data_IF_564715691304
#
_entry.id   IF_564715691304
#
_cell.length_a   1.000
_cell.length_b   1.000
_cell.length_c   1.000
_cell.angle_alpha   90.00
_cell.angle_beta   90.00
_cell.angle_gamma   90.00
#
_symmetry.space_group_name_H-M   'P 1'
#
loop_
_entity.id
_entity.type
_entity.pdbx_description
1 polymer ?
#
# COMPACT_ATOMS: atom_id res chain seq x y z
N UNK A 1 15.58 -15.23 -19.39
CA UNK A 1 14.43 -15.41 -18.56
C UNK A 1 14.41 -15.59 -17.32
N UNK A 2 14.77 -14.71 -15.94
CA UNK A 2 15.27 -14.83 -14.53
C UNK A 2 14.15 -15.26 -14.37
N UNK A 3 14.61 -16.12 -13.02
CA UNK A 3 13.77 -16.86 -11.92
C UNK A 3 12.07 -16.02 -11.08
N UNK A 4 12.48 -14.87 -11.61
CA UNK A 4 11.89 -13.78 -10.80
C UNK A 4 10.46 -13.29 -11.43
N UNK A 5 9.95 -13.59 -12.18
CA UNK A 5 8.24 -13.40 -12.91
C UNK A 5 7.76 -14.01 -11.82
N UNK A 6 6.88 -13.32 -10.69
CA UNK A 6 6.41 -14.06 -10.29
C UNK A 6 6.04 -14.83 -8.45
N UNK A 7 7.14 -13.96 -8.35
CA UNK A 7 8.10 -14.05 -6.84
C UNK A 7 6.97 -12.94 -6.18
N UNK A 8 6.61 -13.48 -4.86
CA UNK A 8 5.74 -12.61 -4.10
C UNK A 8 6.83 -11.90 -3.08
N UNK A 9 6.29 -10.35 -3.09
CA UNK A 9 7.31 -9.53 -2.15
C UNK A 9 6.78 -8.72 -1.69
N UNK A 10 7.29 -8.09 -0.41
CA UNK A 10 7.15 -7.85 0.83
C UNK A 10 7.70 -6.54 1.30
N UNK A 11 7.58 -5.71 1.83
CA UNK A 11 8.34 -4.19 2.47
C UNK A 11 7.80 -4.43 4.04
N UNK A 12 9.57 -4.56 4.46
CA UNK A 12 9.73 -4.05 5.99
C UNK A 12 9.99 -3.12 6.78
N UNK A 13 9.15 -2.46 7.39
CA UNK A 13 9.51 -1.20 7.70
C UNK A 13 9.44 -0.61 9.55
N UNK A 14 8.53 -2.15 10.27
CA UNK A 14 8.42 -1.93 11.57
C UNK A 14 10.05 -2.38 12.07
N UNK A 15 10.19 -2.09 13.71
CA UNK A 15 11.43 -2.57 14.07
C UNK A 15 11.22 -4.34 14.67
N UNK A 16 12.11 -4.84 13.71
CA UNK A 16 11.84 -6.45 14.26
C UNK A 16 11.62 -7.01 15.59
N UNK A 17 11.97 -5.93 16.82
CA UNK A 17 11.34 -6.56 18.02
C UNK A 17 9.95 -6.65 18.17
N UNK A 18 9.17 -5.98 17.10
CA UNK A 18 7.53 -6.06 17.26
C UNK A 18 7.37 -7.66 16.68
N UNK A 19 6.12 -8.30 17.21
CA UNK A 19 6.01 -9.40 16.85
C UNK A 19 5.09 -9.32 15.29
N UNK A 20 4.49 -8.43 14.97
CA UNK A 20 4.25 -8.36 13.55
C UNK A 20 5.32 -8.07 12.21
N UNK A 21 6.35 -7.37 12.67
CA UNK A 21 7.17 -7.59 11.96
C UNK A 21 8.03 -8.65 11.76
N UNK A 22 8.17 -9.77 13.17
CA UNK A 22 9.05 -10.94 12.97
C UNK A 22 7.74 -12.08 12.38
N UNK A 23 6.76 -12.04 12.35
CA UNK A 23 5.18 -12.78 11.71
C UNK A 23 5.57 -12.15 9.85
N UNK A 24 5.53 -11.46 9.47
CA UNK A 24 5.03 -10.59 8.33
C UNK A 24 6.42 -10.97 7.39
N UNK A 25 7.27 -10.15 8.24
CA UNK A 25 8.64 -9.79 7.59
C UNK A 25 10.16 -11.06 7.73
N UNK A 26 9.93 -11.97 8.49
CA UNK A 26 10.66 -12.82 8.67
C UNK A 26 10.04 -14.70 8.36
N UNK A 27 8.87 -14.64 9.43
CA UNK A 27 8.46 -16.44 8.90
C UNK A 27 7.55 -16.82 8.21
N UNK A 28 6.90 -15.87 7.64
CA UNK A 28 5.94 -15.76 6.33
C UNK A 28 7.07 -15.82 5.21
N UNK A 29 7.72 -14.97 4.75
CA UNK A 29 8.71 -14.82 3.69
C UNK A 29 9.40 -16.09 3.72
N UNK A 30 10.06 -16.55 4.65
CA UNK A 30 11.05 -18.05 4.96
C UNK A 30 10.09 -19.21 4.70
N UNK A 31 8.80 -19.16 4.63
CA UNK A 31 7.71 -19.98 4.70
C UNK A 31 7.66 -20.28 3.26
N UNK A 32 7.25 -19.21 2.72
CA UNK A 32 6.42 -19.44 1.70
C UNK A 32 7.54 -18.81 0.18
N UNK A 33 8.49 -18.25 0.52
CA UNK A 33 9.76 -17.99 -0.56
C UNK A 33 9.47 -16.62 -0.83
N UNK A 34 8.70 -15.98 -0.15
CA UNK A 34 8.90 -14.50 -0.25
C UNK A 34 9.78 -13.45 -0.33
N UNK A 35 10.24 -12.38 -1.08
CA UNK A 35 11.19 -11.58 -1.14
C UNK A 35 10.88 -10.30 0.09
N UNK A 36 11.78 -10.19 1.31
CA UNK A 36 11.21 -9.25 1.75
C UNK A 36 12.42 -7.95 1.56
N UNK A 37 11.83 -6.67 1.24
CA UNK A 37 12.37 -5.41 0.93
C UNK A 37 12.67 -4.93 2.52
N UNK A 38 13.99 -5.00 2.91
CA UNK A 38 14.01 -3.74 4.34
C UNK A 38 14.05 -2.14 4.29
N UNK A 39 12.86 -1.60 4.42
CA UNK A 39 12.76 -0.18 4.50
C UNK A 39 14.06 0.82 5.18
N UNK A 40 14.62 2.15 4.72
CA UNK A 40 14.99 2.88 5.25
C UNK A 40 14.81 3.28 6.48
N UNK A 41 15.44 3.58 7.68
CA UNK A 41 15.42 4.07 8.91
C UNK A 41 14.17 4.88 9.22
N UNK A 42 14.28 5.79 8.72
CA UNK A 42 13.12 6.85 8.33
C UNK A 42 12.24 6.60 7.70
N UNK A 43 11.68 5.35 7.37
CA UNK A 43 10.84 4.81 6.90
C UNK A 43 8.99 5.74 8.00
N UNK A 44 9.27 5.67 8.80
CA UNK A 44 8.09 5.55 9.74
C UNK A 44 7.94 7.13 10.07
N UNK A 45 9.18 8.14 9.25
CA UNK A 45 8.89 9.57 9.69
C UNK A 45 8.96 10.07 8.04
N UNK A 46 8.86 9.22 7.22
CA UNK A 46 8.06 9.89 5.37
C UNK A 46 8.48 9.07 4.09
N UNK A 47 9.78 8.42 4.32
CA UNK A 47 10.54 7.62 3.24
C UNK A 47 9.89 6.25 2.87
N UNK A 48 9.22 5.70 3.58
CA UNK A 48 8.36 4.31 3.14
C UNK A 48 7.47 4.64 1.57
N UNK A 49 6.73 5.77 1.60
CA UNK A 49 5.56 5.68 0.24
C UNK A 49 7.50 5.71 -0.83
N UNK A 50 8.45 6.16 -0.88
CA UNK A 50 9.40 6.16 -1.83
C UNK A 50 9.95 4.91 -2.10
N UNK A 51 10.14 3.82 -1.01
CA UNK A 51 10.33 2.39 -0.88
C UNK A 51 9.47 1.50 -1.30
N UNK A 52 7.91 2.12 -1.24
CA UNK A 52 6.57 1.10 -1.52
C UNK A 52 6.72 1.71 -3.20
N UNK A 53 7.31 2.68 -3.45
CA UNK A 53 6.78 3.12 -5.39
C UNK A 53 8.32 2.80 -6.17
N UNK A 54 9.31 2.26 -5.22
CA UNK A 54 10.50 1.56 -6.10
C UNK A 54 10.08 -0.05 -6.23
N UNK A 55 10.03 -0.38 -4.94
CA UNK A 55 9.92 -1.91 -4.76
C UNK A 55 8.53 -2.77 -5.54
N UNK A 56 7.52 -1.41 -5.46
CA UNK A 56 6.24 -2.03 -5.83
C UNK A 56 5.79 -3.89 -5.68
N UNK A 57 5.36 -3.51 -3.97
CA UNK A 57 5.51 -4.94 -3.22
C UNK A 57 3.79 -5.50 -3.71
N UNK A 58 3.89 -7.30 -3.99
CA UNK A 58 2.99 -7.88 -4.35
C UNK A 58 1.55 -7.85 -3.21
N UNK A 59 2.24 -7.66 -1.62
CA UNK A 59 1.00 -7.40 -0.13
C UNK A 59 2.02 -6.33 0.44
N UNK A 60 1.46 -5.48 1.29
CA UNK A 60 1.81 -5.07 2.10
C UNK A 60 0.86 -4.98 3.28
N UNK A 61 1.76 -5.10 4.47
CA UNK A 61 0.72 -4.97 5.37
C UNK A 61 1.04 -3.56 6.46
N UNK A 62 0.29 -2.69 6.48
CA UNK A 62 -0.06 -1.43 6.67
C UNK A 62 -0.89 -1.62 8.61
N UNK A 63 0.19 -0.45 9.40
CA UNK A 63 -0.64 -0.38 10.55
C UNK A 63 -1.52 0.82 10.24
N UNK A 64 -2.44 1.06 11.39
CA UNK A 64 -3.62 2.45 11.15
C UNK A 64 -2.81 3.74 10.90
N UNK A 65 -1.88 3.93 11.41
CA UNK A 65 -1.33 5.20 11.55
C UNK A 65 -0.73 5.44 10.23
N UNK A 66 0.14 4.35 9.91
CA UNK A 66 0.68 4.42 8.42
C UNK A 66 -0.58 4.50 6.88
N UNK A 67 -1.48 4.47 7.23
CA UNK A 67 -2.95 4.57 6.68
C UNK A 67 -3.40 6.22 6.48
N UNK A 68 -3.17 6.56 7.95
CA UNK A 68 -4.06 7.55 8.43
C UNK A 68 -2.94 8.61 7.64
N UNK A 69 -1.32 8.66 7.57
CA UNK A 69 -0.53 9.62 6.99
C UNK A 69 -0.59 9.95 5.79
N UNK A 70 -1.00 8.36 4.99
CA UNK A 70 -0.58 8.41 3.85
C UNK A 70 -2.43 9.46 3.29
N UNK A 71 -3.20 9.14 3.56
CA UNK A 71 -4.45 9.85 3.57
C UNK A 71 -4.33 11.44 3.87
N UNK A 72 -3.53 11.91 5.03
CA UNK A 72 -3.61 13.18 5.26
C UNK A 72 -2.47 13.83 4.27
N UNK A 73 -1.31 13.33 3.66
CA UNK A 73 -0.74 13.33 2.79
C UNK A 73 -1.44 13.72 1.39
N UNK A 74 -2.89 12.91 0.73
CA UNK A 74 -3.29 12.75 -0.03
C UNK A 74 -4.13 13.88 0.03
N UNK A 75 -4.70 14.32 1.41
CA UNK A 75 -5.65 15.65 1.24
C UNK A 75 -5.13 16.69 1.30
N UNK A 76 -3.80 17.33 2.01
CA UNK A 76 -2.65 18.07 1.43
C UNK A 76 -2.68 18.34 0.12
N UNK A 77 -2.27 17.33 -0.52
CA UNK A 77 -2.33 17.04 -2.07
C UNK A 77 -3.60 18.22 -2.58
N UNK A 78 -4.47 17.24 -2.57
CA UNK A 78 -5.83 17.60 -3.08
C UNK A 78 -5.88 19.07 -2.66
N UNK A 79 -5.49 19.35 -1.83
CA UNK A 79 -5.80 20.98 -1.46
C UNK A 79 -5.12 21.71 -2.04
N UNK A 80 -4.33 21.93 -2.18
CA UNK A 80 -3.47 22.86 -3.29
C UNK A 80 -3.75 22.20 -4.73
N UNK A 81 -4.63 21.42 -4.96
CA UNK A 81 -4.88 21.32 -6.62
C UNK A 81 -6.32 22.37 -6.94
N UNK A 82 -5.99 22.57 -8.64
CA UNK A 82 -7.05 23.10 -8.80
C UNK A 82 -8.92 22.85 -9.21
N UNK A 83 -9.19 23.83 -9.06
CA UNK A 83 -11.38 23.15 -8.98
C UNK A 83 -11.45 22.05 -10.11
N UNK A 84 -10.56 22.22 -11.31
CA UNK A 84 -10.81 20.84 -12.31
C UNK A 84 -10.22 19.89 -11.79
N UNK A 85 -8.76 19.97 -11.32
CA UNK A 85 -8.47 18.35 -10.43
C UNK A 85 -9.37 18.15 -9.61
N UNK A 86 -9.55 18.94 -8.77
CA UNK A 86 -10.47 18.69 -7.31
C UNK A 86 -12.05 18.17 -7.88
N UNK A 87 -12.38 18.75 -8.78
CA UNK A 87 -13.34 17.59 -9.40
C UNK A 87 -13.38 16.63 -9.86
N UNK A 88 -12.62 16.28 -10.81
CA UNK A 88 -11.94 14.99 -11.28
C UNK A 88 -11.91 13.98 -10.26
N UNK A 89 -11.09 14.45 -9.00
CA UNK A 89 -10.70 13.73 -7.85
C UNK A 89 -11.65 13.58 -6.91
N UNK A 90 -12.39 14.10 -7.10
CA UNK A 90 -13.84 13.84 -5.95
C UNK A 90 -14.73 12.31 -6.75
N UNK A 91 -15.10 13.01 -8.17
CA UNK A 91 -15.45 12.06 -9.05
C UNK A 91 -14.76 10.44 -9.07
N UNK A 92 -13.22 10.56 -9.38
CA UNK A 92 -12.99 9.03 -9.01
C UNK A 92 -12.69 8.77 -8.34
N UNK A 93 -12.97 9.06 -6.40
CA UNK A 93 -13.16 8.59 -5.21
C UNK A 93 -14.18 8.11 -5.44
N UNK A 94 -15.35 8.71 -5.78
CA UNK A 94 -16.57 7.70 -5.73
C UNK A 94 -16.89 7.06 -6.44
N UNK A 95 -16.27 6.86 -7.69
CA UNK A 95 -16.62 5.49 -8.57
C UNK A 95 -15.58 4.11 -8.19
N UNK A 96 -14.50 4.76 -7.54
CA UNK A 96 -13.95 3.65 -6.85
C UNK A 96 -14.22 3.66 -5.13
N UNK A 97 -14.83 4.11 -4.19
CA UNK A 97 -15.45 3.61 -3.12
C UNK A 97 -16.64 2.63 -4.27
N UNK A 98 -17.70 3.00 -4.72
CA UNK A 98 -18.44 2.33 -4.78
C UNK A 98 -18.59 0.92 -5.41
N UNK A 99 -17.12 0.78 -6.44
CA UNK A 99 -17.09 -0.49 -6.76
C UNK A 99 -16.77 -1.22 -5.86
N UNK A 100 -15.32 -0.61 -5.01
CA UNK A 100 -14.84 -1.28 -3.77
C UNK A 100 -16.01 -2.23 -3.12
N UNK A 101 -17.06 -1.12 -2.53
CA UNK A 101 -18.51 -1.86 -2.07
C UNK A 101 -18.98 -2.43 -2.67
N UNK A 102 -19.41 -2.95 -3.82
CA UNK A 102 -20.13 -4.02 -4.17
C UNK A 102 -18.97 -5.10 -4.48
N UNK A 103 -17.89 -5.00 -4.72
CA UNK A 103 -16.74 -6.25 -4.75
C UNK A 103 -16.86 -6.60 -3.07
N UNK A 104 -16.64 -5.79 -2.04
CA UNK A 104 -16.82 -6.56 -0.51
C UNK A 104 -18.56 -6.97 -0.57
N UNK A 105 -19.17 -6.51 -0.97
CA UNK A 105 -20.86 -7.21 -0.77
C UNK A 105 -20.87 -8.14 -1.49
N UNK A 106 -19.60 -8.70 -2.54
CA UNK A 106 -20.12 -10.43 -3.52
C UNK A 106 -20.77 -10.06 -4.58
N UNK A 107 -20.82 -8.39 -5.04
CA UNK A 107 -21.55 -8.39 -6.43
C UNK A 107 -20.67 -8.03 -7.42
N UNK A 108 -19.84 -8.93 -8.17
CA UNK A 108 -18.90 -9.01 -9.24
C UNK A 108 -20.07 -8.39 -10.16
N UNK A 109 -20.20 -7.45 -10.85
CA UNK A 109 -20.70 -7.01 -12.07
C UNK A 109 -19.54 -5.94 -12.37
N UNK A 110 -18.76 -6.36 -13.17
CA UNK A 110 -18.09 -5.55 -13.91
C UNK A 110 -18.91 -4.05 -14.75
N UNK A 111 -18.13 -2.79 -14.04
CA UNK A 111 -18.63 -1.66 -14.97
C UNK A 111 -18.28 -1.23 -16.62
N UNK A 112 -19.35 -2.09 -17.08
CA UNK A 112 -19.35 -1.53 -18.81
C UNK A 112 -19.23 0.40 -19.02
#
# INVERSE_FOLDING_TARGET
>A
KTALEGQESVVSYLPLSHVAAQMIDIWLPVTFGVETYFAQPDALKGSLVDTLREVRPTAFMGVPRVWEKMQERMKSVGAKSSTLKKKIAVWAKAVGLETNLKRMNGSVELPM
#
